data_IF_962585287917
#
_entry.id   IF_962585287917
#
_cell.length_a   1.000
_cell.length_b   1.000
_cell.length_c   1.000
_cell.angle_alpha   90.00
_cell.angle_beta   90.00
_cell.angle_gamma   90.00
#
_symmetry.space_group_name_H-M   'P 1'
#
loop_
_entity.id
_entity.type
_entity.pdbx_description
1 polymer ?
#
# COMPACT_ATOMS: atom_id res chain seq x y z
N UNK A 1 -18.55 15.60 9.52
CA UNK A 1 -17.62 14.29 8.48
C UNK A 1 -18.33 13.99 7.30
N UNK A 2 -17.55 14.81 5.82
CA UNK A 2 -17.94 14.01 5.09
C UNK A 2 -17.33 12.66 4.72
N UNK A 3 -17.99 11.29 5.31
CA UNK A 3 -17.23 10.49 5.16
C UNK A 3 -17.26 9.90 3.25
N UNK A 4 -16.05 10.36 2.76
CA UNK A 4 -15.80 9.63 1.51
C UNK A 4 -15.92 8.03 1.89
N UNK A 5 -17.13 7.53 1.17
CA UNK A 5 -16.79 6.05 1.11
C UNK A 5 -15.71 5.31 0.78
N UNK A 6 -14.34 5.05 1.90
CA UNK A 6 -13.30 4.24 1.15
C UNK A 6 -13.81 3.14 0.24
N UNK A 7 -14.84 2.20 1.27
CA UNK A 7 -15.75 1.66 0.36
C UNK A 7 -15.51 1.32 -1.03
N UNK A 8 -16.17 2.38 -1.84
CA UNK A 8 -16.91 2.61 -2.74
C UNK A 8 -15.73 3.19 -3.94
N UNK A 9 -14.44 3.52 -3.51
CA UNK A 9 -13.21 3.78 -3.55
C UNK A 9 -12.42 2.47 -3.91
N UNK A 10 -12.66 1.76 -3.04
CA UNK A 10 -11.40 0.17 -3.10
C UNK A 10 -12.60 -0.63 -4.00
N UNK A 11 -13.82 -0.94 -3.83
CA UNK A 11 -14.38 -1.66 -4.84
C UNK A 11 -14.35 -0.94 -6.67
N UNK A 12 -13.88 0.19 -6.20
CA UNK A 12 -13.81 0.08 -7.91
C UNK A 12 -12.74 0.09 -8.31
N UNK A 13 -11.60 0.56 -7.54
CA UNK A 13 -9.98 0.47 -7.95
C UNK A 13 -9.60 -1.11 -7.28
N UNK A 14 -9.59 -1.71 -6.54
CA UNK A 14 -9.02 -2.81 -6.27
C UNK A 14 -8.63 -3.97 -7.39
N UNK A 15 -9.73 -4.25 -8.16
CA UNK A 15 -9.32 -4.99 -9.27
C UNK A 15 -8.34 -4.53 -10.01
N UNK A 16 -8.42 -3.22 -10.24
CA UNK A 16 -7.80 -2.44 -11.48
C UNK A 16 -6.05 -2.46 -11.10
N UNK A 17 -5.68 -1.99 -9.48
CA UNK A 17 -4.64 -2.13 -8.77
C UNK A 17 -4.24 -3.08 -8.48
N UNK A 18 -5.09 -4.41 -8.24
CA UNK A 18 -4.55 -5.92 -7.84
C UNK A 18 -3.67 -6.34 -9.42
N UNK A 19 -4.69 -6.71 -10.77
CA UNK A 19 -3.96 -6.75 -11.79
C UNK A 19 -3.00 -5.65 -12.48
N UNK A 20 -2.22 -4.79 -12.20
CA UNK A 20 -1.14 -3.82 -12.09
C UNK A 20 -0.15 -3.76 -11.40
N UNK A 21 -0.77 -4.34 -10.39
CA UNK A 21 0.83 -4.43 -9.38
C UNK A 21 0.93 -6.35 -9.47
N UNK A 22 0.16 -7.35 -10.19
CA UNK A 22 0.42 -8.35 -10.12
C UNK A 22 0.98 -7.98 -11.84
N UNK A 23 0.67 -7.21 -12.42
CA UNK A 23 1.51 -7.34 -13.99
C UNK A 23 3.00 -7.06 -13.82
N UNK A 24 3.64 -6.21 -12.48
CA UNK A 24 4.82 -5.81 -12.24
C UNK A 24 5.27 -6.51 -11.58
N UNK A 25 4.36 -7.24 -10.54
CA UNK A 25 5.71 -8.15 -9.41
C UNK A 25 5.89 -10.04 -10.25
N UNK A 26 4.53 -9.82 -11.00
CA UNK A 26 4.78 -11.53 -11.60
C UNK A 26 4.56 -12.46 -10.00
N UNK A 27 4.28 -11.72 -8.84
CA UNK A 27 3.98 -12.81 -8.23
C UNK A 27 2.80 -12.35 -7.27
N UNK A 28 1.67 -13.06 -7.16
CA UNK A 28 0.17 -12.73 -6.28
C UNK A 28 0.28 -12.81 -5.28
N UNK A 29 1.43 -13.46 -4.74
CA UNK A 29 1.42 -13.39 -2.62
C UNK A 29 1.44 -11.79 -2.64
N UNK A 30 3.03 -11.11 -3.32
CA UNK A 30 3.46 -9.87 -3.19
C UNK A 30 2.45 -8.92 -3.97
N UNK A 31 1.71 -8.99 -4.76
CA UNK A 31 0.57 -8.04 -5.28
C UNK A 31 -0.22 -7.74 -4.18
N UNK A 32 -0.50 -8.77 -3.26
CA UNK A 32 -2.07 -8.62 -2.79
C UNK A 32 -1.15 -7.98 -1.60
N UNK A 33 0.04 -8.06 -0.94
CA UNK A 33 0.45 -7.38 0.21
C UNK A 33 0.62 -5.74 -0.24
N UNK A 34 0.71 -5.67 -1.70
CA UNK A 34 1.42 -4.14 -2.08
C UNK A 34 -0.06 -3.62 -2.35
N UNK A 35 -1.38 -4.50 -2.95
CA UNK A 35 -2.34 -4.12 -2.80
C UNK A 35 -2.74 -3.21 -1.51
N UNK A 36 -2.75 -3.66 -0.61
CA UNK A 36 -2.89 -3.66 0.93
C UNK A 36 -2.32 -2.52 0.95
N UNK A 37 -0.88 -2.51 1.09
CA UNK A 37 -0.27 -1.13 1.90
C UNK A 37 -0.64 -0.10 0.70
N UNK A 38 -0.62 -0.19 -0.46
CA UNK A 38 -1.59 1.04 -1.56
C UNK A 38 -2.67 2.06 -0.87
N UNK A 39 -4.36 0.88 -0.42
CA UNK A 39 -4.89 1.15 0.25
C UNK A 39 -5.11 1.95 1.85
N UNK A 40 -3.82 1.21 2.47
CA UNK A 40 -3.83 1.62 3.19
C UNK A 40 -2.58 3.02 3.41
N UNK A 41 -2.28 3.39 2.77
CA UNK A 41 -1.31 4.90 2.10
C UNK A 41 -2.64 5.49 2.05
N UNK A 42 -3.81 4.83 0.89
CA UNK A 42 -4.54 5.55 0.10
C UNK A 42 -5.95 6.58 1.12
N UNK A 43 -5.52 5.51 2.86
CA UNK A 43 -6.84 5.94 3.58
C UNK A 43 -6.21 7.43 4.63
N UNK A 44 -5.06 6.86 4.73
CA UNK A 44 -4.29 8.11 5.51
C UNK A 44 -4.40 9.92 4.82
N UNK A 45 -4.75 9.73 3.33
CA UNK A 45 -3.93 10.70 2.81
C UNK A 45 -5.71 11.19 1.98
N UNK A 46 -6.54 10.31 1.83
CA UNK A 46 -7.82 10.55 1.44
C UNK A 46 -8.71 11.77 1.70
N UNK A 47 -8.58 12.46 2.63
CA UNK A 47 -9.54 13.48 3.44
C UNK A 47 -8.79 14.80 2.53
N UNK A 48 -7.50 14.30 2.20
CA UNK A 48 -7.12 15.89 1.59
C UNK A 48 -7.09 16.12 -0.68
N UNK A 49 -7.52 14.89 -0.75
CA UNK A 49 -7.79 14.70 -2.07
C UNK A 49 -8.95 15.16 -2.96
N UNK A 50 -9.18 15.75 -3.85
CA UNK A 50 -9.90 15.86 -5.09
C UNK A 50 -10.46 14.84 -5.73
N UNK A 51 -11.87 14.70 -5.90
CA UNK A 51 -12.07 13.39 -6.66
C UNK A 51 -12.14 13.22 -8.22
N UNK A 52 -11.45 14.33 -8.69
CA UNK A 52 -11.18 14.31 -10.26
C UNK A 52 -9.44 13.94 -10.29
N UNK A 53 -9.12 13.62 -9.21
CA UNK A 53 -7.70 12.90 -9.49
C UNK A 53 -7.36 11.65 -8.52
N UNK A 54 -8.47 10.86 -8.05
CA UNK A 54 -7.95 10.08 -7.56
C UNK A 54 -7.71 8.78 -7.96
N UNK A 55 -7.94 8.52 -9.42
CA UNK A 55 -7.54 7.37 -10.04
C UNK A 55 -5.85 7.52 -10.49
N UNK A 56 -5.66 8.85 -11.29
CA UNK A 56 -4.44 8.54 -11.10
C UNK A 56 -2.96 9.18 -10.04
N UNK A 57 -3.79 9.46 -8.97
CA UNK A 57 -3.09 9.93 -7.50
C UNK A 57 -2.78 7.73 -6.94
N UNK A 58 -3.61 7.31 -6.95
CA UNK A 58 -3.67 5.80 -6.31
C UNK A 58 -2.51 4.91 -7.19
N UNK A 59 -2.56 5.10 -8.38
CA UNK A 59 -2.06 4.47 -9.55
C UNK A 59 -0.05 4.71 -8.87
N UNK A 60 -0.13 5.96 -8.80
CA UNK A 60 1.20 6.77 -8.23
C UNK A 60 1.83 6.24 -7.20
N UNK A 61 0.22 6.46 -6.50
CA UNK A 61 0.69 5.42 -5.12
C UNK A 61 0.74 4.17 -4.74
N UNK A 62 0.26 3.52 -5.86
CA UNK A 62 1.02 1.91 -5.87
C UNK A 62 2.12 1.37 -6.36
N UNK A 63 2.80 2.42 -7.74
CA UNK A 63 3.81 2.43 -8.52
C UNK A 63 4.98 2.50 -7.37
N UNK A 64 4.61 3.59 -6.35
CA UNK A 64 5.89 3.83 -5.34
C UNK A 64 5.78 2.98 -4.08
N UNK A 65 4.83 2.22 -3.67
CA UNK A 65 5.05 1.36 -2.82
C UNK A 65 5.28 -0.13 -3.45
N UNK A 66 5.42 -0.28 -4.93
CA UNK A 66 5.87 -1.33 -5.40
C UNK A 66 7.66 -1.12 -5.82
N UNK A 67 7.87 0.66 -5.99
CA UNK A 67 9.59 0.78 -6.20
C UNK A 67 9.93 0.82 -4.55
N UNK A 68 9.40 1.14 -3.48
CA UNK A 68 9.99 1.11 -2.26
C UNK A 68 10.13 -1.17 -1.96
N UNK A 69 9.36 -1.60 -2.31
CA UNK A 69 9.62 -3.02 -1.86
C UNK A 69 10.64 -3.49 -2.92
N UNK A 70 10.66 -2.81 -4.42
CA UNK A 70 11.85 -3.46 -5.00
C UNK A 70 13.34 -3.07 -4.47
N UNK A 71 13.50 -1.98 -3.88
CA UNK A 71 14.18 -1.13 -3.03
C UNK A 71 14.80 -1.61 -1.86
N UNK A 72 13.67 -2.48 -1.05
CA UNK A 72 14.16 -3.19 -0.19
C UNK A 72 15.02 -4.38 -0.44
N UNK A 73 14.11 -4.98 -1.11
CA UNK A 73 14.44 -6.63 -2.02
C UNK A 73 16.26 -6.62 -2.69
N UNK A 74 16.07 -5.53 -3.18
CA UNK A 74 17.79 -5.07 -3.73
C UNK A 74 18.79 -4.98 -2.60
N UNK A 75 18.53 -4.52 -1.35
CA UNK A 75 19.50 -4.44 -0.68
C UNK A 75 19.96 -5.73 0.43
N UNK A 76 20.97 -6.72 0.08
CA UNK A 76 20.87 -8.18 0.69
C UNK A 76 21.72 -7.31 1.70
N UNK A 77 20.48 -7.36 2.92
CA UNK A 77 20.73 -7.42 4.62
C UNK A 77 19.64 -6.43 4.96
N UNK A 78 18.28 -6.59 5.55
CA UNK A 78 17.82 -6.86 6.75
C UNK A 78 18.18 -8.05 7.67
N UNK A 79 18.61 -8.58 8.54
CA UNK A 79 18.39 -9.30 9.29
C UNK A 79 16.99 -9.41 10.32
N UNK A 80 16.01 -10.34 10.11
CA UNK A 80 14.57 -10.36 10.88
C UNK A 80 15.59 -10.46 12.57
N UNK A 81 15.12 -9.46 13.45
CA UNK A 81 15.02 -9.75 14.66
C UNK A 81 14.10 -10.57 14.88
N UNK A 82 14.46 -11.76 15.39
CA UNK A 82 13.22 -12.52 15.61
C UNK A 82 11.39 -11.87 16.35
N UNK A 83 10.59 -11.73 16.08
CA UNK A 83 9.68 -11.13 16.27
C UNK A 83 8.87 -11.97 17.07
N UNK A 84 9.09 -13.11 17.43
CA UNK A 84 8.73 -13.59 18.62
C UNK A 84 8.91 -13.44 20.26
N UNK A 85 10.00 -12.43 20.37
CA UNK A 85 10.35 -12.17 21.73
C UNK A 85 9.35 -10.82 22.25
N UNK A 86 8.15 -11.70 22.85
CA UNK A 86 7.17 -10.99 24.02
C UNK A 86 7.86 -9.71 24.40
N UNK A 87 7.86 -8.48 24.46
CA UNK A 87 7.86 -7.32 24.90
C UNK A 87 7.17 -6.44 24.42
N UNK A 88 5.73 -5.79 25.26
CA UNK A 88 5.40 -4.61 25.36
C UNK A 88 6.45 -3.26 25.14
N UNK A 89 7.03 -2.16 24.91
CA UNK A 89 6.77 -0.74 24.95
C UNK A 89 7.35 0.60 23.95
N UNK A 90 6.33 1.19 24.46
CA UNK A 90 6.64 2.83 23.88
C UNK A 90 7.28 3.16 22.54
N UNK A 91 6.90 4.02 21.89
CA UNK A 91 6.01 5.63 22.10
C UNK A 91 6.11 6.25 20.57
N UNK A 92 5.11 6.72 20.02
CA UNK A 92 5.41 7.57 18.95
C UNK A 92 6.04 9.02 19.80
N UNK A 93 7.53 9.29 18.63
CA UNK A 93 7.73 10.75 19.20
C UNK A 93 7.23 11.06 17.55
#
# INVERSE_FOLDING_TARGET
>A
MSRYNLDDIYQSYIQEISRYLLSLTHDRYLAEDLVQETFFRAYLHIEELNDQKMKPWLFKVAYHVFIDHMRKNKRPNCKIPDLFSTNTRKCFD
#
